data_IF_586833660419
#
_entry.id   IF_586833660419
#
_cell.length_a   1.000
_cell.length_b   1.000
_cell.length_c   1.000
_cell.angle_alpha   90.00
_cell.angle_beta   90.00
_cell.angle_gamma   90.00
#
_symmetry.space_group_name_H-M   'P 1'
#
loop_
_entity.id
_entity.type
_entity.pdbx_description
1 polymer ?
#
# COMPACT_ATOMS: atom_id res chain seq x y z
N UNK A 1 -20.87 -17.01 23.50
CA UNK A 1 -21.81 -18.31 23.26
C UNK A 1 -22.97 -18.44 22.33
N UNK A 2 -23.01 -18.67 21.56
CA UNK A 2 -24.30 -18.20 20.13
C UNK A 2 -25.43 -19.50 20.89
N UNK A 3 -26.91 -18.97 21.10
CA UNK A 3 -27.83 -19.58 21.07
C UNK A 3 -28.51 -19.19 19.78
N UNK A 4 -28.82 -20.12 18.82
CA UNK A 4 -29.46 -19.94 17.61
C UNK A 4 -31.00 -21.34 17.71
N UNK A 5 -32.29 -20.62 17.51
CA UNK A 5 -33.42 -21.40 17.44
C UNK A 5 -33.48 -22.82 16.52
N UNK A 6 -33.74 -23.70 17.03
CA UNK A 6 -34.43 -25.10 16.38
C UNK A 6 -35.67 -25.36 15.36
N UNK A 7 -35.20 -25.68 14.04
CA UNK A 7 -36.70 -25.43 13.59
C UNK A 7 -36.78 -26.66 12.40
N UNK A 8 -37.62 -27.54 13.14
CA UNK A 8 -38.19 -28.85 12.25
C UNK A 8 -38.26 -28.95 10.53
N UNK A 9 -37.43 -29.72 10.23
CA UNK A 9 -37.48 -30.25 8.87
C UNK A 9 -39.35 -30.67 8.27
N UNK A 10 -39.92 -30.90 6.97
CA UNK A 10 -40.72 -31.68 6.44
C UNK A 10 -40.52 -32.62 6.15
N UNK A 11 -39.33 -32.67 5.35
CA UNK A 11 -38.53 -34.02 4.94
C UNK A 11 -37.62 -34.23 5.78
N UNK A 12 -37.54 -35.92 6.20
CA UNK A 12 -36.47 -36.49 6.62
C UNK A 12 -35.00 -36.17 6.26
N UNK A 13 -33.93 -35.81 6.65
CA UNK A 13 -32.78 -36.09 6.13
C UNK A 13 -31.45 -36.84 6.52
N UNK A 14 -31.08 -37.90 6.03
CA UNK A 14 -30.88 -39.08 6.28
C UNK A 14 -29.11 -38.91 6.73
N UNK A 15 -28.66 -37.93 5.76
CA UNK A 15 -27.68 -37.68 5.70
C UNK A 15 -27.18 -36.35 6.52
N UNK A 16 -25.93 -36.37 7.38
CA UNK A 16 -25.67 -35.47 7.99
C UNK A 16 -24.81 -33.82 7.25
N UNK A 17 -25.82 -32.85 6.83
CA UNK A 17 -25.70 -32.09 6.08
C UNK A 17 -25.18 -30.36 6.54
N UNK A 18 -23.97 -30.38 5.83
CA UNK A 18 -23.92 -28.82 6.43
C UNK A 18 -23.55 -27.95 5.35
N UNK A 19 -24.50 -26.93 5.08
CA UNK A 19 -24.54 -25.95 3.90
C UNK A 19 -24.89 -24.49 4.26
N UNK A 20 -23.88 -23.66 3.39
CA UNK A 20 -23.83 -22.00 3.49
C UNK A 20 -24.83 -21.79 2.75
N UNK A 21 -26.22 -21.13 3.19
CA UNK A 21 -27.05 -20.93 2.58
C UNK A 21 -27.48 -19.74 2.95
N UNK A 22 -28.33 -18.86 2.29
CA UNK A 22 -29.34 -17.48 2.50
C UNK A 22 -28.01 -16.17 2.42
N UNK A 23 -26.77 -16.53 1.91
CA UNK A 23 -25.80 -15.44 1.15
C UNK A 23 -26.12 -14.40 0.86
N UNK A 24 -26.04 -13.09 0.99
CA UNK A 24 -26.04 -11.70 1.04
C UNK A 24 -24.84 -11.08 1.19
N UNK A 25 -25.07 -9.64 0.88
CA UNK A 25 -23.63 -8.48 0.92
C UNK A 25 -23.36 -8.87 2.24
N UNK A 26 -24.14 -8.61 3.62
CA UNK A 26 -23.22 -8.65 4.83
C UNK A 26 -23.43 -9.99 5.17
N UNK A 27 -23.12 -11.48 4.93
CA UNK A 27 -23.51 -12.61 5.81
C UNK A 27 -23.72 -13.61 4.58
N UNK A 28 -23.96 -14.94 5.83
CA UNK A 28 -24.50 -15.88 5.49
C UNK A 28 -24.98 -16.72 6.47
N UNK A 29 -25.65 -18.09 6.12
CA UNK A 29 -26.07 -18.96 7.33
C UNK A 29 -25.42 -20.08 7.13
N UNK A 30 -24.66 -20.77 7.79
CA UNK A 30 -24.27 -22.33 7.92
C UNK A 30 -25.53 -22.57 8.47
N UNK A 31 -26.20 -23.83 7.92
CA UNK A 31 -27.20 -24.57 8.29
C UNK A 31 -26.68 -25.79 8.37
N UNK A 32 -27.21 -26.57 9.22
CA UNK A 32 -26.78 -27.94 10.05
C UNK A 32 -28.37 -28.48 10.33
N UNK A 33 -28.10 -29.39 9.17
CA UNK A 33 -29.64 -30.71 8.95
C UNK A 33 -29.24 -32.14 9.35
N UNK A 34 -29.83 -32.49 9.79
CA UNK A 34 -30.42 -34.32 10.34
C UNK A 34 -30.85 -34.60 10.76
N UNK A 35 -31.81 -35.47 10.40
CA UNK A 35 -33.06 -36.37 10.51
C UNK A 35 -34.11 -35.02 10.68
N UNK A 36 -34.93 -34.39 11.23
CA UNK A 36 -35.89 -33.94 10.83
C UNK A 36 -35.50 -32.36 11.69
N UNK A 37 -34.58 -32.15 11.86
CA UNK A 37 -34.05 -31.10 12.62
C UNK A 37 -32.92 -30.36 11.95
N UNK A 38 -33.19 -28.93 12.08
CA UNK A 38 -32.49 -27.78 11.08
C UNK A 38 -31.97 -26.78 11.74
N UNK A 39 -30.50 -26.36 12.14
CA UNK A 39 -30.30 -25.56 12.62
C UNK A 39 -29.73 -24.26 11.94
N UNK A 40 -30.05 -23.05 11.60
CA UNK A 40 -29.39 -22.09 11.26
C UNK A 40 -28.59 -20.80 12.17
N UNK A 41 -27.10 -21.12 11.73
CA UNK A 41 -25.89 -20.02 12.85
C UNK A 41 -26.22 -19.23 11.55
N UNK A 42 -26.77 -17.71 11.87
CA UNK A 42 -26.29 -16.42 10.68
C UNK A 42 -24.82 -16.24 11.42
N UNK A 43 -23.88 -15.91 10.56
CA UNK A 43 -22.31 -15.34 10.09
C UNK A 43 -22.23 -14.12 9.14
N UNK A 44 -21.80 -13.15 9.53
CA UNK A 44 -21.17 -11.73 9.10
C UNK A 44 -19.71 -11.77 8.24
N UNK A 45 -20.17 -11.81 6.97
CA UNK A 45 -18.84 -10.56 6.29
C UNK A 45 -18.52 -9.73 6.08
N UNK A 46 -17.91 -8.88 5.99
CA UNK A 46 -17.42 -7.58 5.80
C UNK A 46 -17.00 -7.43 4.46
N UNK A 47 -18.06 -7.56 3.73
CA UNK A 47 -17.94 -8.16 2.15
C UNK A 47 -18.06 -6.05 1.70
N UNK A 48 -18.97 -5.46 1.96
CA UNK A 48 -19.06 -3.97 2.05
C UNK A 48 -17.85 -3.03 2.13
N UNK A 49 -17.66 -3.44 3.28
CA UNK A 49 -16.09 -2.85 3.59
C UNK A 49 -14.70 -2.79 2.78
N UNK A 50 -14.72 -3.99 2.38
CA UNK A 50 -13.56 -4.51 1.61
C UNK A 50 -13.90 -3.98 0.28
N UNK A 51 -15.07 -3.85 -0.23
CA UNK A 51 -15.51 -3.39 -1.40
C UNK A 51 -15.27 -1.90 -1.54
N UNK A 52 -16.16 -1.34 -0.98
CA UNK A 52 -15.74 0.20 -0.20
C UNK A 52 -14.41 0.64 -0.25
N UNK A 53 -12.84 0.24 0.71
CA UNK A 53 -12.26 0.77 0.54
C UNK A 53 -11.14 0.12 -0.73
N UNK A 54 -11.93 -0.72 -1.78
CA UNK A 54 -10.84 -1.00 -2.67
C UNK A 54 -11.31 0.06 -3.85
N UNK A 55 -12.35 0.51 -3.46
CA UNK A 55 -13.00 1.35 -4.70
C UNK A 55 -12.46 2.86 -4.38
N UNK A 56 -12.36 3.14 -2.67
CA UNK A 56 -11.50 4.66 -2.56
C UNK A 56 -9.95 4.18 -2.95
N UNK A 57 -9.39 2.97 -3.05
CA UNK A 57 -8.10 2.94 -3.15
C UNK A 57 -7.73 3.01 -4.93
N UNK A 58 -9.17 2.74 -5.57
CA UNK A 58 -8.79 2.95 -7.03
C UNK A 58 -9.13 4.16 -7.63
N UNK A 59 -10.13 4.67 -7.01
CA UNK A 59 -10.66 6.36 -7.25
C UNK A 59 -9.21 6.95 -6.54
N UNK A 60 -8.71 7.23 -5.13
CA UNK A 60 -7.86 7.87 -4.79
C UNK A 60 -6.05 7.91 -5.95
N UNK A 61 -6.44 7.06 -6.57
CA UNK A 61 -4.92 7.37 -7.42
C UNK A 61 -3.84 6.26 -7.11
N UNK A 62 -2.47 6.45 -7.37
CA UNK A 62 -1.57 5.57 -7.26
C UNK A 62 -0.89 6.59 -5.84
N UNK A 63 -0.62 5.57 -4.91
CA UNK A 63 0.21 6.11 -3.40
C UNK A 63 1.47 6.76 -3.74
N UNK A 64 2.11 7.18 -2.99
CA UNK A 64 3.30 7.67 -2.57
C UNK A 64 4.44 6.41 -3.11
N UNK A 65 4.02 5.57 -2.92
CA UNK A 65 4.96 4.26 -2.63
C UNK A 65 4.99 3.61 -3.74
N UNK A 66 3.60 3.34 -5.08
CA UNK A 66 3.42 3.34 -6.33
C UNK A 66 4.17 3.90 -7.32
N UNK A 67 4.14 5.23 -6.70
CA UNK A 67 4.79 6.58 -7.78
C UNK A 67 6.35 5.95 -7.41
N UNK A 68 7.04 6.18 -6.14
CA UNK A 68 8.59 5.40 -5.92
C UNK A 68 8.86 4.54 -6.96
N UNK A 69 8.06 3.38 -6.64
CA UNK A 69 8.07 2.23 -6.74
C UNK A 69 8.86 2.24 -8.27
N UNK A 70 7.58 2.67 -8.80
CA UNK A 70 7.63 3.00 -10.82
C UNK A 70 8.70 3.97 -10.91
N UNK A 71 9.03 5.18 -10.34
CA UNK A 71 10.31 6.05 -10.70
C UNK A 71 11.80 4.98 -10.08
N UNK A 72 11.60 4.61 -9.30
CA UNK A 72 12.99 3.53 -8.58
C UNK A 72 13.14 2.20 -9.95
N UNK A 73 11.87 1.86 -10.45
CA UNK A 73 12.36 0.55 -11.94
C UNK A 73 12.91 1.40 -13.00
N UNK A 74 12.40 3.15 -12.91
CA UNK A 74 12.96 3.44 -14.51
C UNK A 74 14.28 3.54 -14.24
N UNK A 75 14.88 4.11 -13.25
CA UNK A 75 16.32 4.60 -12.85
C UNK A 75 16.94 3.29 -13.22
N UNK A 76 16.72 2.54 -12.13
CA UNK A 76 17.67 0.93 -12.29
C UNK A 76 17.23 0.79 -13.81
N UNK A 77 16.71 0.14 -14.42
CA UNK A 77 16.41 -0.01 -15.94
C UNK A 77 17.10 1.10 -17.06
N UNK A 78 17.66 2.01 -16.19
CA UNK A 78 17.89 3.12 -17.14
C UNK A 78 17.20 3.62 -18.28
N UNK A 79 15.62 3.51 -17.76
CA UNK A 79 14.88 3.76 -18.82
C UNK A 79 14.16 5.59 -18.62
N UNK A 80 13.62 6.43 -19.50
CA UNK A 80 13.07 7.25 -19.48
C UNK A 80 13.37 8.05 -18.27
N UNK A 81 14.13 8.94 -17.67
CA UNK A 81 14.53 9.67 -16.89
C UNK A 81 14.21 10.69 -16.18
N UNK A 82 13.02 11.13 -17.29
CA UNK A 82 11.85 12.31 -17.14
C UNK A 82 10.84 11.84 -16.63
N UNK A 83 10.54 10.55 -16.69
CA UNK A 83 9.25 9.99 -16.32
C UNK A 83 9.38 9.50 -15.34
N UNK A 84 10.89 8.99 -14.92
CA UNK A 84 11.25 8.60 -13.39
C UNK A 84 11.00 9.97 -12.49
N UNK A 85 11.34 11.46 -13.14
CA UNK A 85 11.65 12.40 -12.48
C UNK A 85 9.71 12.52 -12.26
N UNK A 86 9.10 12.78 -13.21
CA UNK A 86 7.66 13.19 -12.91
C UNK A 86 7.07 12.25 -11.55
N UNK A 87 8.03 11.24 -11.41
CA UNK A 87 7.02 9.85 -10.67
C UNK A 87 7.81 10.06 -9.26
N UNK A 88 8.38 10.18 -9.11
CA UNK A 88 9.17 10.41 -8.02
C UNK A 88 9.09 12.01 -7.31
N UNK A 89 8.87 12.73 -8.31
CA UNK A 89 8.38 14.10 -7.77
C UNK A 89 7.19 14.40 -7.25
N UNK A 90 5.81 13.51 -8.05
CA UNK A 90 4.66 13.23 -7.28
C UNK A 90 4.75 12.64 -6.20
N UNK A 91 5.79 11.00 -5.71
CA UNK A 91 5.86 10.38 -4.63
C UNK A 91 6.04 11.91 -3.18
N UNK A 92 7.19 12.03 -3.50
CA UNK A 92 7.77 13.77 -2.60
C UNK A 92 6.56 14.39 -2.28
N UNK A 93 5.60 14.81 -2.96
CA UNK A 93 4.58 15.61 -2.76
C UNK A 93 3.30 14.87 -2.00
N UNK A 94 2.97 13.93 -2.15
CA UNK A 94 2.33 12.63 -1.55
C UNK A 94 2.98 12.52 -0.39
N UNK A 95 4.41 12.76 0.04
CA UNK A 95 5.16 11.82 1.19
C UNK A 95 6.21 12.89 1.73
N UNK A 96 5.96 13.65 2.12
CA UNK A 96 7.04 15.50 2.05
C UNK A 96 8.10 15.20 3.01
N UNK A 97 7.89 14.24 3.91
CA UNK A 97 8.70 13.75 5.11
C UNK A 97 9.62 12.66 4.52
N UNK A 98 9.07 11.66 3.70
CA UNK A 98 10.19 10.50 3.10
C UNK A 98 11.42 10.63 2.78
N UNK A 99 12.34 11.01 3.59
CA UNK A 99 13.47 11.54 3.10
C UNK A 99 14.32 10.38 2.34
N UNK A 100 14.10 9.19 1.96
CA UNK A 100 14.34 8.12 0.89
C UNK A 100 13.82 8.38 -0.11
N UNK A 101 12.52 9.18 -0.19
CA UNK A 101 12.38 9.47 -2.00
C UNK A 101 12.67 10.70 -2.40
N UNK A 102 13.28 11.64 -1.54
CA UNK A 102 13.99 12.77 -1.72
C UNK A 102 15.23 12.34 -2.41
N UNK A 103 16.25 11.57 -1.44
CA UNK A 103 17.60 10.58 -2.13
C UNK A 103 17.74 10.18 -3.41
N UNK A 104 16.22 8.92 -3.64
CA UNK A 104 15.76 8.29 -5.40
C UNK A 104 16.06 9.84 -6.06
N UNK A 105 14.65 10.50 -5.91
CA UNK A 105 14.99 12.14 -6.53
C UNK A 105 16.07 12.73 -6.92
N UNK A 106 16.91 12.68 -6.16
CA UNK A 106 18.55 13.19 -6.35
C UNK A 106 19.12 12.54 -7.07
N UNK A 107 19.12 10.91 -6.82
CA UNK A 107 20.07 10.18 -7.99
C UNK A 107 19.55 10.30 -9.43
N UNK A 108 18.14 10.64 -9.69
CA UNK A 108 17.30 10.68 -10.73
C UNK A 108 17.75 11.68 -11.63
N UNK A 109 17.55 13.40 -10.93
CA UNK A 109 18.15 14.56 -11.21
C UNK A 109 19.29 14.85 -11.26
N UNK A 110 20.70 14.42 -10.74
CA UNK A 110 22.14 13.87 -11.09
C UNK A 110 21.70 12.95 -12.55
N UNK A 111 21.44 11.69 -12.46
CA UNK A 111 21.64 11.33 -13.73
C UNK A 111 20.80 11.88 -15.07
N UNK A 112 20.19 12.84 -14.97
CA UNK A 112 19.34 13.67 -16.00
C UNK A 112 20.09 15.03 -16.24
N UNK A 113 21.71 14.99 -15.05
CA UNK A 113 22.46 15.98 -15.39
C UNK A 113 22.53 17.22 -14.75
N UNK A 114 20.98 17.44 -14.20
CA UNK A 114 20.60 18.43 -13.65
C UNK A 114 21.40 18.74 -12.06
N UNK A 115 22.31 18.82 -12.09
CA UNK A 115 23.56 18.60 -10.68
C UNK A 115 22.52 19.60 -9.18
N UNK A 116 22.11 21.15 -9.61
CA UNK A 116 21.42 22.06 -8.90
C UNK A 116 20.14 21.53 -8.16
N UNK A 117 19.29 20.96 -9.07
CA UNK A 117 18.22 20.12 -8.20
C UNK A 117 18.49 18.87 -7.52
N UNK A 118 19.59 18.04 -8.01
CA UNK A 118 20.09 17.01 -7.21
C UNK A 118 20.70 17.32 -6.03
N UNK A 119 20.92 18.31 -5.85
CA UNK A 119 21.76 19.08 -4.78
C UNK A 119 20.35 19.64 -3.75
N UNK A 120 19.61 20.25 -4.18
CA UNK A 120 18.77 20.76 -3.30
C UNK A 120 17.69 19.84 -3.12
N UNK A 121 17.39 18.38 -3.79
CA UNK A 121 16.76 17.29 -3.34
C UNK A 121 17.50 16.74 -2.11
N UNK A 122 18.84 15.97 -2.45
CA UNK A 122 19.81 15.08 -1.37
C UNK A 122 20.42 16.42 -0.24
N UNK A 123 20.17 17.72 0.00
CA UNK A 123 19.56 18.83 1.21
C UNK A 123 18.62 18.68 1.44
N UNK A 124 17.14 18.43 1.03
CA UNK A 124 16.22 18.22 1.69
C UNK A 124 15.67 16.83 2.26
N UNK A 125 16.76 15.49 1.81
CA UNK A 125 16.49 14.72 1.74
C UNK A 125 17.70 14.05 3.53
N UNK A 126 18.74 15.03 3.35
CA UNK A 126 19.37 15.49 4.52
C UNK A 126 19.03 15.62 5.65
N UNK A 127 18.18 16.80 5.73
CA UNK A 127 17.63 17.52 6.77
C UNK A 127 16.38 16.45 7.17
N UNK A 128 15.67 15.68 6.71
CA UNK A 128 14.47 15.05 6.74
C UNK A 128 15.38 13.34 7.54
N UNK A 129 16.42 13.12 6.56
CA UNK A 129 16.89 11.67 7.35
C UNK A 129 17.93 12.17 9.00
N UNK A 130 18.49 13.29 9.12
CA UNK A 130 18.77 13.71 10.32
C UNK A 130 17.65 13.69 11.00
N UNK A 131 16.69 14.74 10.58
CA UNK A 131 15.48 15.14 11.74
C UNK A 131 14.93 13.11 12.07
N UNK A 132 14.82 12.30 11.11
CA UNK A 132 14.57 11.18 11.39
C UNK A 132 15.70 10.16 12.35
N UNK A 133 16.76 10.53 12.91
CA UNK A 133 18.09 9.84 13.37
C UNK A 133 18.95 8.65 12.57
N UNK A 134 18.45 8.85 11.42
CA UNK A 134 18.98 8.19 10.27
C UNK A 134 20.40 7.88 9.26
N UNK A 135 21.29 7.50 10.00
CA UNK A 135 22.62 7.60 10.29
C UNK A 135 23.25 7.36 8.70
N UNK A 136 22.43 6.22 8.12
CA UNK A 136 23.10 5.54 7.10
C UNK A 136 22.53 6.25 5.62
N UNK A 137 21.31 7.38 5.92
CA UNK A 137 20.79 7.79 4.60
C UNK A 137 21.50 9.60 4.63
N UNK A 138 21.74 9.84 5.92
CA UNK A 138 22.56 11.43 6.40
C UNK A 138 23.75 11.02 5.33
N UNK A 139 24.67 9.90 5.44
CA UNK A 139 25.87 9.41 5.07
C UNK A 139 25.90 9.69 3.36
N UNK A 140 24.78 8.71 3.41
CA UNK A 140 24.59 8.59 1.48
C UNK A 140 24.66 10.08 0.58
N UNK A 141 23.40 10.80 1.92
CA UNK A 141 23.40 11.75 1.50
C UNK A 141 24.92 13.17 1.30
N UNK A 142 25.60 12.98 2.56
CA UNK A 142 26.63 13.85 2.34
C UNK A 142 27.78 13.50 1.44
N UNK A 143 28.03 12.19 1.16
CA UNK A 143 28.86 11.76 0.07
C UNK A 143 28.16 11.86 -1.18
N UNK A 144 27.01 12.12 -1.51
CA UNK A 144 26.41 12.48 -3.11
C UNK A 144 26.64 13.87 -3.18
N UNK A 145 26.51 14.73 -2.14
CA UNK A 145 26.66 16.56 -2.27
C UNK A 145 27.99 16.68 -1.95
N UNK A 146 29.30 15.78 -1.59
CA UNK A 146 30.63 16.13 -1.86
C UNK A 146 30.79 16.03 -3.02
N UNK A 147 30.10 14.69 -3.80
CA UNK A 147 30.84 14.29 -5.18
C UNK A 147 29.76 15.80 -6.29
N UNK A 148 28.57 16.38 -6.19
CA UNK A 148 28.26 17.04 -6.78
C UNK A 148 28.63 18.32 -6.86
N UNK A 149 29.41 18.58 -5.71
CA UNK A 149 30.18 20.54 -5.26
C UNK A 149 28.39 20.71 -4.44
N UNK A 150 28.09 19.89 -4.16
CA UNK A 150 26.60 20.79 -3.00
C UNK A 150 27.54 21.07 -1.69
N UNK A 151 28.26 20.87 -0.78
CA UNK A 151 29.10 21.19 0.05
C UNK A 151 30.28 22.00 -0.16
N UNK A 152 30.23 23.11 0.06
CA UNK A 152 31.58 24.46 0.28
C UNK A 152 31.58 24.09 1.31
N UNK A 153 33.44 23.32 1.47
CA UNK A 153 34.47 23.62 2.64
C UNK A 153 34.55 24.44 3.28
#
# INVERSE_FOLDING_TARGET
MVTVPVSKLKNTQESFTMAINEINMEGAHLQIMWANTMVAVPFSVPTKAKTEASIDKVMAGPSANDYYSAASFYLDADKDLEKAHEWITKATVLSPKAFWMFRKKSLIEAKLGNTNAAIASAKQSLALATAAGNADYVKMNKDSLKEWGGVKM
#
